data_IF_474611029442
#
_entry.id   IF_474611029442
#
_cell.length_a   1.000
_cell.length_b   1.000
_cell.length_c   1.000
_cell.angle_alpha   90.00
_cell.angle_beta   90.00
_cell.angle_gamma   90.00
#
_symmetry.space_group_name_H-M   'P 1'
#
loop_
_entity.id
_entity.type
_entity.pdbx_description
1 polymer ?
#
# COMPACT_ATOMS: atom_id res chain seq x y z
N UNK A 1 8.09 -63.77 -20.78
CA UNK A 1 7.14 -62.21 -21.40
C UNK A 1 6.58 -61.69 -20.08
N UNK A 2 7.18 -60.20 -20.37
CA UNK A 2 6.39 -59.66 -18.74
C UNK A 2 6.15 -58.42 -19.05
N UNK A 3 4.60 -57.93 -18.75
CA UNK A 3 4.33 -56.52 -19.43
C UNK A 3 4.75 -55.14 -17.96
N UNK A 4 5.16 -54.43 -19.01
CA UNK A 4 5.58 -53.25 -18.83
C UNK A 4 4.28 -52.08 -18.73
N UNK A 5 3.88 -52.17 -17.57
CA UNK A 5 2.51 -51.07 -17.44
C UNK A 5 3.32 -49.55 -17.06
N UNK A 6 3.07 -48.58 -18.02
CA UNK A 6 3.63 -47.22 -17.85
C UNK A 6 2.66 -46.68 -16.66
N UNK A 7 2.61 -45.92 -15.37
CA UNK A 7 1.27 -45.48 -14.51
C UNK A 7 2.30 -43.91 -15.19
N UNK A 8 1.50 -42.83 -16.01
CA UNK A 8 1.65 -41.69 -16.17
C UNK A 8 1.15 -40.87 -14.57
N UNK A 9 1.48 -40.49 -14.06
CA UNK A 9 1.36 -39.67 -13.29
C UNK A 9 0.75 -38.13 -13.54
N UNK A 10 -0.22 -37.55 -13.40
CA UNK A 10 -0.72 -36.24 -13.48
C UNK A 10 -0.78 -35.17 -12.44
N UNK A 11 0.09 -34.30 -12.79
CA UNK A 11 0.70 -33.64 -11.71
C UNK A 11 -0.70 -32.27 -11.62
N UNK A 12 -1.32 -32.01 -10.20
CA UNK A 12 -2.56 -31.54 -10.59
C UNK A 12 -2.08 -29.71 -9.63
N UNK A 13 -2.23 -28.99 -10.83
CA UNK A 13 -1.47 -27.88 -9.76
C UNK A 13 -2.61 -27.04 -9.30
N UNK A 14 -2.65 -26.11 -8.20
CA UNK A 14 -3.27 -25.15 -7.63
C UNK A 14 -3.52 -24.06 -8.16
N UNK A 15 -5.13 -24.05 -8.41
CA UNK A 15 -5.40 -22.53 -8.43
C UNK A 15 -5.05 -21.59 -7.82
N UNK A 16 -4.47 -20.92 -7.13
CA UNK A 16 -4.57 -19.43 -6.48
C UNK A 16 -5.77 -18.45 -6.39
N UNK A 17 -6.73 -19.10 -5.91
CA UNK A 17 -8.39 -17.85 -5.98
C UNK A 17 -8.08 -16.68 -5.57
N UNK A 18 -7.32 -16.19 -6.50
CA UNK A 18 -7.68 -14.33 -6.40
C UNK A 18 -8.20 -13.76 -5.49
N UNK A 19 -7.58 -12.69 -5.10
CA UNK A 19 -8.21 -11.88 -3.87
C UNK A 19 -9.86 -11.88 -4.34
N UNK A 20 -10.17 -11.65 -2.89
CA UNK A 20 -11.77 -11.02 -2.87
C UNK A 20 -11.18 -9.63 -2.56
N UNK A 21 -11.87 -8.79 -3.84
CA UNK A 21 -11.53 -7.29 -4.24
C UNK A 21 -12.90 -6.76 -2.95
N UNK A 22 -12.47 -6.39 -1.75
CA UNK A 22 -13.51 -5.36 -0.92
C UNK A 22 -13.47 -4.03 -1.49
N UNK A 23 -14.04 -3.88 -2.27
CA UNK A 23 -14.74 -2.63 -3.26
C UNK A 23 -15.46 -2.07 -2.19
N UNK A 24 -15.14 -1.08 -1.38
CA UNK A 24 -15.33 -0.25 -0.48
C UNK A 24 -16.10 0.94 -1.49
N UNK A 25 -17.39 1.05 -1.88
CA UNK A 25 -18.54 1.91 -2.54
C UNK A 25 -18.99 2.99 -0.84
N UNK A 26 -18.17 4.03 -1.29
CA UNK A 26 -17.63 5.14 -0.68
C UNK A 26 -18.46 6.25 -1.96
N UNK A 27 -19.98 6.20 -2.38
CA UNK A 27 -20.18 7.67 -2.59
C UNK A 27 -21.47 8.04 -2.23
N UNK A 28 -21.30 9.34 -1.16
CA UNK A 28 -22.20 9.97 -1.45
C UNK A 28 -21.64 11.21 -1.30
N UNK A 29 -21.65 11.92 -2.68
CA UNK A 29 -21.43 13.49 -2.96
C UNK A 29 -22.96 13.71 -2.97
N UNK A 30 -23.37 15.50 -1.47
CA UNK A 30 -24.29 15.67 -1.33
C UNK A 30 -23.53 17.10 -1.82
N UNK A 31 -23.51 17.73 -2.69
CA UNK A 31 -23.61 18.87 -3.13
C UNK A 31 -25.11 19.38 -3.77
N UNK A 32 -25.59 20.28 -3.16
CA UNK A 32 -27.02 20.17 -3.30
C UNK A 32 -27.51 21.31 -2.01
N UNK A 33 -27.60 22.94 -1.95
CA UNK A 33 -27.83 23.08 -0.90
C UNK A 33 -29.50 23.35 -1.36
N UNK A 34 -30.10 22.39 -0.44
CA UNK A 34 -31.61 22.60 -0.24
C UNK A 34 -32.08 23.55 0.58
N UNK A 35 -32.83 25.06 -0.18
CA UNK A 35 -33.44 25.81 0.71
C UNK A 35 -34.64 24.96 1.72
N UNK A 36 -34.10 24.98 2.74
CA UNK A 36 -34.69 24.88 3.87
C UNK A 36 -36.80 24.59 3.90
N UNK A 37 -37.16 23.35 3.04
CA UNK A 37 -38.33 23.13 3.52
C UNK A 37 -38.96 23.25 4.64
N UNK A 38 -40.25 23.50 4.76
CA UNK A 38 -41.49 24.19 6.28
C UNK A 38 -41.22 22.85 6.87
N UNK A 39 -40.92 21.96 6.52
CA UNK A 39 -40.67 20.76 7.30
C UNK A 39 -39.49 20.45 7.99
N UNK A 40 -38.31 20.92 7.58
CA UNK A 40 -36.99 21.60 8.67
C UNK A 40 -37.39 22.47 9.98
N UNK A 41 -38.49 23.63 9.54
CA UNK A 41 -38.78 24.29 10.85
C UNK A 41 -39.71 23.91 12.08
N UNK A 42 -40.05 22.55 11.78
CA UNK A 42 -40.57 21.56 12.56
C UNK A 42 -40.08 20.35 12.97
N UNK A 43 -38.87 19.91 12.48
CA UNK A 43 -37.90 18.81 13.06
C UNK A 43 -37.82 18.73 14.64
N UNK A 44 -38.78 18.10 15.34
CA UNK A 44 -39.09 17.83 16.71
C UNK A 44 -37.07 17.23 17.21
N UNK A 45 -36.27 17.48 17.08
CA UNK A 45 -34.85 16.32 17.17
C UNK A 45 -35.25 16.13 18.60
N UNK A 46 -34.65 14.43 18.50
CA UNK A 46 -34.95 14.14 19.95
C UNK A 46 -33.55 14.48 21.09
N UNK A 47 -34.28 15.12 21.91
CA UNK A 47 -33.41 15.79 22.72
C UNK A 47 -32.30 15.50 23.64
N UNK A 48 -31.15 15.29 23.09
CA UNK A 48 -29.68 14.79 23.85
C UNK A 48 -29.06 15.63 25.12
N UNK A 49 -30.13 14.83 26.13
CA UNK A 49 -29.81 14.76 27.44
C UNK A 49 -28.63 14.51 27.84
N UNK A 50 -27.44 14.67 28.65
CA UNK A 50 -26.55 14.14 29.27
C UNK A 50 -26.73 12.61 29.77
N UNK A 51 -27.58 11.95 29.19
CA UNK A 51 -27.57 10.53 29.36
C UNK A 51 -27.64 10.10 28.09
N UNK A 52 -27.33 10.54 26.97
CA UNK A 52 -26.85 10.15 25.55
C UNK A 52 -26.17 9.33 25.52
N UNK A 53 -26.26 8.24 24.44
CA UNK A 53 -25.15 7.39 23.80
C UNK A 53 -23.23 8.18 24.43
N UNK A 54 -23.40 9.27 23.61
CA UNK A 54 -22.35 9.82 23.28
C UNK A 54 -21.50 10.61 24.88
N UNK A 55 -22.25 10.89 25.49
CA UNK A 55 -21.81 11.39 26.71
C UNK A 55 -21.84 10.35 28.07
N UNK A 56 -22.05 8.35 27.86
CA UNK A 56 -21.90 7.95 28.73
C UNK A 56 -20.61 7.18 27.86
N UNK A 57 -20.40 7.21 27.25
CA UNK A 57 -18.86 6.53 26.95
C UNK A 57 -18.06 7.19 26.64
N UNK A 58 -18.28 8.90 26.37
CA UNK A 58 -17.36 9.82 26.91
C UNK A 58 -16.50 10.06 28.35
N UNK A 59 -18.60 10.01 29.39
CA UNK A 59 -17.30 9.89 30.74
C UNK A 59 -16.98 8.58 30.57
N UNK A 60 -16.99 7.23 30.57
CA UNK A 60 -16.47 6.28 30.07
C UNK A 60 -14.96 5.98 29.88
N UNK A 61 -14.71 6.69 28.67
CA UNK A 61 -13.59 7.05 28.18
C UNK A 61 -13.04 8.14 29.13
N UNK A 62 -13.21 8.87 29.41
CA UNK A 62 -12.41 9.93 30.96
C UNK A 62 -12.05 9.04 32.06
N UNK A 63 -13.20 8.43 32.71
CA UNK A 63 -12.92 7.32 34.06
C UNK A 63 -11.72 6.53 33.39
N UNK A 64 -11.74 5.97 32.54
CA UNK A 64 -10.93 5.07 31.90
C UNK A 64 -9.55 5.41 31.73
N UNK A 65 -9.34 6.43 30.97
CA UNK A 65 -8.36 7.52 31.00
C UNK A 65 -7.55 8.12 32.35
N UNK A 66 -8.17 8.67 33.21
CA UNK A 66 -7.51 8.26 34.13
C UNK A 66 -6.85 7.55 35.26
N UNK A 67 -7.65 6.82 34.96
CA UNK A 67 -7.31 4.90 35.78
C UNK A 67 -5.74 4.30 34.92
N UNK A 68 -6.03 4.41 33.58
CA UNK A 68 -4.65 4.35 32.95
C UNK A 68 -3.62 5.51 33.38
N UNK A 69 -3.85 6.63 33.43
CA UNK A 69 -3.05 7.74 33.65
C UNK A 69 -2.49 7.73 35.06
N UNK A 70 -3.34 7.17 35.89
CA UNK A 70 -2.46 6.35 37.50
C UNK A 70 -2.47 5.58 37.61
N UNK A 71 -1.92 4.23 36.81
CA UNK A 71 -1.34 3.04 36.78
C UNK A 71 -0.36 3.20 35.83
N UNK A 72 -0.08 3.74 35.24
CA UNK A 72 1.00 4.03 34.29
C UNK A 72 1.96 5.52 35.03
N UNK A 73 1.28 6.71 35.95
CA UNK A 73 2.32 7.42 36.71
C UNK A 73 2.89 7.38 38.28
N UNK A 74 2.08 5.95 38.48
CA UNK A 74 3.03 5.21 39.69
C UNK A 74 3.84 3.92 38.99
N UNK A 75 4.28 3.89 37.99
CA UNK A 75 5.33 3.27 37.51
C UNK A 75 6.80 4.63 36.82
N UNK A 76 7.54 3.83 38.29
CA UNK A 76 9.25 4.66 38.56
C UNK A 76 9.43 4.16 37.45
N UNK A 77 10.83 5.20 36.45
CA UNK A 77 11.47 4.67 35.04
C UNK A 77 12.40 3.93 35.58
N UNK A 78 12.54 3.09 36.42
CA UNK A 78 13.82 2.34 36.54
C UNK A 78 13.37 1.08 37.74
N UNK A 79 12.41 0.54 37.22
CA UNK A 79 12.14 -0.60 37.31
C UNK A 79 12.27 -1.84 36.74
N UNK A 80 13.19 -2.94 36.96
CA UNK A 80 13.81 -3.84 35.43
C UNK A 80 12.45 -4.30 34.93
N UNK A 81 11.31 -4.55 35.38
CA UNK A 81 10.51 -5.16 35.08
C UNK A 81 9.36 -4.42 34.13
N UNK A 82 8.89 -4.54 33.11
CA UNK A 82 7.88 -3.89 32.25
C UNK A 82 6.68 -3.78 32.94
N UNK A 83 5.46 -2.47 32.66
CA UNK A 83 4.58 -2.16 32.99
C UNK A 83 3.45 -3.97 32.75
N UNK A 84 2.50 -4.16 33.91
CA UNK A 84 1.74 -5.08 33.58
C UNK A 84 0.99 -5.30 32.16
N UNK A 85 0.56 -4.04 31.82
CA UNK A 85 -0.13 -3.61 30.76
C UNK A 85 0.84 -3.66 29.63
N UNK A 86 2.16 -3.53 29.75
CA UNK A 86 2.93 -3.99 28.36
C UNK A 86 3.44 -5.27 28.23
N UNK A 87 3.26 -5.68 29.32
CA UNK A 87 3.62 -7.93 29.32
C UNK A 87 2.30 -7.94 28.79
N UNK A 88 1.26 -7.62 29.08
CA UNK A 88 0.16 -7.78 28.55
C UNK A 88 -0.05 -8.04 27.14
N UNK A 89 0.24 -6.85 26.71
CA UNK A 89 0.46 -6.59 25.13
C UNK A 89 1.56 -7.27 24.65
N UNK A 90 2.83 -7.45 25.09
CA UNK A 90 3.67 -7.88 24.72
C UNK A 90 3.34 -9.99 24.55
N UNK A 91 1.95 -10.25 25.32
CA UNK A 91 1.66 -11.64 25.26
C UNK A 91 0.81 -11.78 24.01
N UNK A 92 0.21 -11.11 23.23
CA UNK A 92 -0.81 -10.83 22.87
C UNK A 92 -0.05 -10.54 21.26
N UNK A 93 1.26 -10.01 21.16
CA UNK A 93 1.47 -9.27 20.04
C UNK A 93 2.74 -10.91 19.15
N UNK A 94 2.98 -10.81 17.96
CA UNK A 94 4.52 -11.54 18.11
C UNK A 94 6.06 -10.69 18.65
N UNK A 95 6.39 -12.16 19.04
CA UNK A 95 7.53 -11.88 19.44
C UNK A 95 8.92 -11.27 19.10
N UNK A 96 9.50 -10.46 19.58
CA UNK A 96 10.40 -9.70 18.57
C UNK A 96 11.44 -10.19 17.75
N UNK A 97 11.50 -11.19 18.72
CA UNK A 97 12.92 -12.11 17.97
C UNK A 97 12.70 -12.89 16.48
N UNK A 98 11.31 -13.18 16.62
CA UNK A 98 10.48 -13.81 15.57
C UNK A 98 10.31 -12.93 14.48
N UNK A 99 10.42 -11.16 14.81
CA UNK A 99 10.21 -10.29 13.93
C UNK A 99 11.49 -9.84 12.92
N UNK A 100 12.31 -9.78 13.97
CA UNK A 100 14.22 -9.61 13.58
C UNK A 100 14.28 -10.58 12.57
N UNK A 101 14.29 -12.26 12.87
CA UNK A 101 14.29 -12.90 12.20
C UNK A 101 13.41 -12.68 10.70
N UNK A 102 12.36 -12.47 10.68
CA UNK A 102 11.78 -12.17 9.47
C UNK A 102 12.00 -10.68 8.70
N UNK A 103 12.61 -9.69 9.07
CA UNK A 103 12.84 -8.75 8.61
C UNK A 103 13.98 -9.02 8.33
N UNK A 104 15.22 -9.58 8.84
CA UNK A 104 16.71 -10.15 7.98
C UNK A 104 16.29 -11.08 7.35
N UNK A 105 15.55 -12.05 7.10
CA UNK A 105 15.20 -12.73 5.85
C UNK A 105 14.85 -12.01 4.82
N UNK A 106 13.77 -11.35 4.86
CA UNK A 106 13.45 -9.63 3.76
C UNK A 106 14.43 -9.52 3.25
N UNK A 107 15.85 -9.04 3.90
CA UNK A 107 16.79 -8.26 3.95
C UNK A 107 17.72 -9.43 3.22
N UNK A 108 17.48 -10.40 3.32
CA UNK A 108 18.30 -11.14 1.88
C UNK A 108 17.82 -11.74 1.23
N UNK A 109 16.40 -12.22 1.23
CA UNK A 109 15.78 -12.18 -0.53
C UNK A 109 15.62 -10.74 -1.05
N UNK A 110 16.16 -9.34 -0.70
CA UNK A 110 15.97 -8.74 -1.31
C UNK A 110 17.54 -8.33 -2.14
N UNK A 111 18.13 -8.20 -0.72
CA UNK A 111 20.00 -8.91 -1.78
C UNK A 111 20.21 -9.92 -3.03
N UNK A 112 19.20 -10.74 -2.42
CA UNK A 112 20.20 -12.19 -3.29
C UNK A 112 19.63 -11.13 -5.12
N UNK A 113 17.86 -10.94 -4.78
CA UNK A 113 17.26 -10.11 -6.22
C UNK A 113 17.68 -9.08 -6.75
N UNK A 114 18.67 -8.34 -5.88
CA UNK A 114 19.43 -7.08 -6.43
C UNK A 114 20.60 -7.93 -6.85
N UNK A 115 21.60 -8.47 -6.43
CA UNK A 115 22.55 -9.34 -7.51
C UNK A 115 21.61 -9.89 -8.72
N UNK A 116 20.85 -10.81 -8.71
CA UNK A 116 20.49 -11.20 -9.45
C UNK A 116 19.81 -10.48 -10.56
N UNK A 117 19.50 -9.16 -10.09
CA UNK A 117 18.95 -8.28 -11.25
C UNK A 117 19.92 -7.05 -11.76
N UNK A 118 21.33 -7.31 -10.91
CA UNK A 118 22.48 -6.64 -11.86
C UNK A 118 23.19 -7.90 -12.34
N UNK A 119 23.37 -9.01 -12.21
CA UNK A 119 23.68 -10.11 -13.24
C UNK A 119 23.04 -10.03 -14.67
N UNK A 120 21.64 -9.71 -14.44
CA UNK A 120 20.95 -9.94 -15.54
C UNK A 120 20.78 -8.15 -16.69
N UNK A 121 21.29 -7.57 -15.38
CA UNK A 121 21.57 -6.01 -16.46
C UNK A 121 22.52 -6.00 -16.99
N UNK A 122 23.72 -6.33 -16.79
CA UNK A 122 25.48 -6.63 -17.56
C UNK A 122 25.18 -7.59 -18.75
N UNK A 123 24.03 -8.99 -18.47
CA UNK A 123 23.88 -9.37 -19.42
C UNK A 123 22.47 -9.09 -20.46
N UNK A 124 22.30 -7.90 -20.07
CA UNK A 124 21.10 -7.59 -21.33
C UNK A 124 21.88 -5.99 -21.91
N UNK A 125 21.85 -6.47 -23.42
CA UNK A 125 22.25 -5.00 -24.11
C UNK A 125 21.36 -3.66 -24.25
N UNK A 126 21.82 -2.96 -24.05
CA UNK A 126 20.83 -1.86 -23.56
C UNK A 126 19.52 -1.41 -24.58
N UNK A 127 18.22 -1.53 -24.01
CA UNK A 127 17.29 -1.01 -24.59
C UNK A 127 17.44 -0.13 -26.12
N UNK A 128 17.91 -0.55 -26.88
CA UNK A 128 17.82 0.43 -27.91
C UNK A 128 16.31 0.85 -28.10
N UNK A 129 16.07 1.94 -28.47
CA UNK A 129 14.57 2.62 -28.68
C UNK A 129 14.70 2.47 -30.17
N UNK A 130 13.64 1.87 -30.89
CA UNK A 130 13.67 2.01 -32.20
C UNK A 130 12.86 3.32 -32.69
N UNK A 131 12.74 4.11 -33.06
CA UNK A 131 11.68 5.09 -33.54
C UNK A 131 11.24 4.42 -34.96
N UNK A 132 10.02 4.46 -35.55
CA UNK A 132 9.74 4.08 -36.80
C UNK A 132 9.24 5.63 -37.61
N UNK A 133 8.69 6.56 -36.67
CA UNK A 133 8.12 7.39 -37.47
C UNK A 133 9.39 8.27 -36.84
N UNK A 134 10.04 8.44 -38.01
CA UNK A 134 10.75 10.27 -37.81
C UNK A 134 10.20 11.70 -37.78
N UNK A 135 9.25 12.00 -38.22
CA UNK A 135 8.36 13.38 -38.43
C UNK A 135 8.08 13.27 -36.32
N UNK A 136 8.03 12.34 -35.45
CA UNK A 136 7.89 12.77 -34.49
C UNK A 136 8.86 13.81 -33.34
N UNK A 137 9.90 13.93 -33.99
CA UNK A 137 11.29 14.61 -33.77
C UNK A 137 10.88 16.41 -34.08
N UNK A 138 10.12 16.06 -34.79
CA UNK A 138 9.61 17.51 -35.47
C UNK A 138 8.21 18.01 -34.78
N UNK A 139 7.73 17.33 -34.16
CA UNK A 139 6.27 17.81 -33.90
C UNK A 139 5.67 17.97 -32.23
N UNK A 140 7.50 18.56 -31.84
CA UNK A 140 8.05 19.04 -30.62
C UNK A 140 6.87 19.63 -30.22
N UNK A 141 6.41 20.11 -29.18
CA UNK A 141 5.93 21.75 -28.96
C UNK A 141 7.12 23.00 -28.57
N UNK A 142 7.11 23.29 -29.35
CA UNK A 142 8.25 24.86 -29.44
C UNK A 142 8.37 25.73 -27.93
N UNK A 143 7.19 25.47 -27.58
CA UNK A 143 7.11 26.06 -25.90
C UNK A 143 7.75 26.05 -24.85
N UNK A 144 8.47 26.64 -24.15
CA UNK A 144 8.94 26.63 -23.08
C UNK A 144 10.57 25.87 -23.26
N UNK A 145 10.89 25.77 -24.71
CA UNK A 145 12.07 25.33 -24.71
C UNK A 145 13.78 26.24 -24.54
N UNK A 146 14.74 26.09 -23.82
CA UNK A 146 15.48 27.12 -23.18
C UNK A 146 16.29 27.20 -24.82
N UNK A 147 16.96 28.21 -25.36
CA UNK A 147 18.01 28.59 -26.50
C UNK A 147 19.13 28.08 -26.61
N UNK A 148 18.92 26.82 -27.68
CA UNK A 148 20.05 25.94 -28.08
C UNK A 148 20.02 24.93 -27.33
N UNK A 149 18.82 24.47 -26.49
CA UNK A 149 18.34 22.98 -26.23
C UNK A 149 18.07 22.10 -27.05
N UNK A 150 17.26 22.85 -28.05
CA UNK A 150 17.22 21.56 -29.64
C UNK A 150 18.48 21.33 -29.69
N UNK A 151 18.37 19.81 -30.30
CA UNK A 151 19.31 18.80 -30.49
C UNK A 151 18.91 18.94 -32.35
N UNK A 152 20.17 19.28 -32.97
CA UNK A 152 19.95 19.35 -35.04
C UNK A 152 19.71 17.87 -34.97
N UNK A 153 18.75 17.93 -35.71
CA UNK A 153 18.30 16.37 -36.44
C UNK A 153 18.53 17.01 -37.88
N UNK A 154 19.10 17.25 -38.84
CA UNK A 154 18.87 17.20 -39.98
C UNK A 154 19.79 16.15 -40.37
N UNK A 155 21.01 15.33 -40.09
CA UNK A 155 21.58 13.99 -40.73
C UNK A 155 20.84 12.97 -40.10
N UNK A 156 19.36 12.81 -39.63
CA UNK A 156 18.92 11.36 -39.02
C UNK A 156 18.52 10.74 -40.68
N UNK A 157 18.72 9.77 -40.59
CA UNK A 157 18.47 8.41 -42.06
C UNK A 157 17.95 7.72 -41.57
N UNK A 158 16.73 7.40 -42.42
CA UNK A 158 16.18 6.01 -42.05
C UNK A 158 17.11 4.91 -42.90
N UNK A 159 16.78 3.73 -41.94
CA UNK A 159 17.92 2.43 -42.46
C UNK A 159 16.41 1.50 -43.00
N UNK A 160 16.33 1.89 -44.46
CA UNK A 160 15.22 0.81 -45.21
C UNK A 160 15.09 -0.65 -44.93
N UNK A 161 15.92 -1.40 -44.63
CA UNK A 161 16.29 -3.00 -44.82
C UNK A 161 15.54 -3.48 -43.52
N UNK A 162 14.93 -2.64 -42.19
CA UNK A 162 14.95 -3.03 -41.06
C UNK A 162 13.09 -2.39 -40.81
N UNK A 163 12.63 -2.00 -41.68
CA UNK A 163 10.89 -1.51 -41.79
C UNK A 163 10.43 -2.47 -41.99
#
# INVERSE_FOLDING_TARGET
>A
MVSMALRARALATPTLRAGAKRSLHTSRVVCGEQAPSSAAQSAQYPQEGFNSSLWRFGLIALIGGAAAYRLTATKKDGSEEPAPLTKYIESLTTPTEETVKNNQAHLDWTLKKAESQLLMQDAQKPKAHRLKDLTIFEQYPRRNLPVGGEVDMSDLKLNPERV
#
